data_IF_097346515715
#
_entry.id   IF_097346515715
#
_cell.length_a   1.000
_cell.length_b   1.000
_cell.length_c   1.000
_cell.angle_alpha   90.00
_cell.angle_beta   90.00
_cell.angle_gamma   90.00
#
_symmetry.space_group_name_H-M   'P 1'
#
loop_
_entity.id
_entity.type
_entity.pdbx_description
1 polymer ?
#
# COMPACT_ATOMS: atom_id res chain seq x y z
N UNK A 1 34.14 23.45 -29.67
CA UNK A 1 32.73 22.35 -29.68
C UNK A 1 32.67 21.38 -28.98
N UNK A 2 31.36 21.27 -28.16
CA UNK A 2 31.73 20.56 -26.76
C UNK A 2 30.27 19.10 -27.95
N UNK A 3 30.66 17.74 -27.50
CA UNK A 3 29.94 16.77 -28.30
C UNK A 3 29.47 16.50 -26.65
N UNK A 4 27.82 16.49 -27.22
CA UNK A 4 27.03 15.81 -27.14
C UNK A 4 26.28 14.43 -27.84
N UNK A 5 26.51 13.56 -26.58
CA UNK A 5 26.60 11.77 -27.63
C UNK A 5 24.82 11.41 -26.69
N UNK A 6 23.93 11.57 -27.24
CA UNK A 6 23.13 11.40 -26.39
C UNK A 6 22.64 10.08 -26.32
N UNK A 7 22.97 9.14 -25.71
CA UNK A 7 22.59 7.86 -25.21
C UNK A 7 21.43 8.13 -24.95
N UNK A 8 19.92 7.54 -26.03
CA UNK A 8 18.55 7.00 -25.74
C UNK A 8 18.86 5.58 -25.18
N UNK A 9 18.63 5.90 -23.93
CA UNK A 9 18.45 4.16 -22.63
C UNK A 9 16.84 3.99 -22.93
N UNK A 10 16.62 3.34 -24.45
CA UNK A 10 14.92 2.56 -24.25
C UNK A 10 14.63 2.23 -22.49
N UNK A 11 13.40 2.67 -22.43
CA UNK A 11 12.49 1.56 -21.65
C UNK A 11 12.10 0.42 -21.95
N UNK A 12 13.00 -0.41 -20.90
CA UNK A 12 13.10 -1.66 -21.16
C UNK A 12 11.40 -1.42 -19.57
N UNK A 13 10.16 -1.85 -19.77
CA UNK A 13 9.69 -1.91 -19.45
C UNK A 13 10.12 -3.10 -18.44
N UNK A 14 9.80 -3.49 -17.48
CA UNK A 14 10.16 -4.08 -16.16
C UNK A 14 8.55 -4.82 -16.05
N UNK A 15 8.50 -5.73 -17.03
CA UNK A 15 7.49 -6.99 -16.78
C UNK A 15 6.97 -7.17 -15.38
N UNK A 16 7.31 -6.30 -14.30
CA UNK A 16 6.81 -7.30 -12.86
C UNK A 16 6.91 -5.69 -12.11
N UNK A 17 6.61 -4.41 -12.78
CA UNK A 17 6.48 -3.20 -11.99
C UNK A 17 4.83 -3.01 -11.59
N UNK A 18 4.38 -3.18 -10.58
CA UNK A 18 3.13 -2.88 -10.21
C UNK A 18 3.15 -1.00 -9.76
N UNK A 19 2.52 -0.36 -10.78
CA UNK A 19 2.46 1.25 -10.23
C UNK A 19 1.59 1.36 -9.45
N UNK A 20 2.37 2.46 -8.12
CA UNK A 20 1.56 2.82 -7.12
C UNK A 20 0.70 3.84 -7.76
N UNK A 21 -0.34 3.69 -7.07
CA UNK A 21 -1.77 4.22 -7.40
C UNK A 21 -1.93 5.89 -6.71
N UNK A 22 -1.42 6.66 -7.17
CA UNK A 22 -0.68 8.27 -6.64
C UNK A 22 -2.07 8.51 -7.13
N UNK A 23 -2.65 8.69 -8.22
CA UNK A 23 -4.18 9.07 -8.50
C UNK A 23 -5.20 9.11 -7.48
N UNK A 24 -5.54 7.63 -7.08
CA UNK A 24 -6.33 7.39 -6.03
C UNK A 24 -5.92 7.88 -4.69
N UNK A 25 -5.04 8.47 -4.35
CA UNK A 25 -4.25 8.89 -2.99
C UNK A 25 -4.96 10.54 -3.78
N UNK A 26 -4.61 11.08 -4.53
CA UNK A 26 -4.81 12.03 -4.49
C UNK A 26 -6.34 12.41 -4.81
N UNK A 27 -6.98 11.98 -5.36
CA UNK A 27 -8.36 11.79 -5.54
C UNK A 27 -8.96 11.78 -4.00
N UNK A 28 -8.62 11.04 -3.29
CA UNK A 28 -9.20 11.04 -1.37
C UNK A 28 -8.74 12.13 -0.47
N UNK A 29 -7.37 13.06 -1.05
CA UNK A 29 -7.58 14.12 -0.36
C UNK A 29 -8.46 15.46 -0.38
N UNK A 30 -9.42 15.28 -1.22
CA UNK A 30 -10.43 16.64 -1.36
C UNK A 30 -11.25 15.61 -1.06
N UNK A 31 -11.60 14.32 -0.84
CA UNK A 31 -12.94 13.60 0.06
C UNK A 31 -13.48 14.33 1.34
N UNK A 32 -14.53 14.20 1.57
CA UNK A 32 -15.06 13.97 3.30
C UNK A 32 -13.96 13.70 4.41
N UNK A 33 -14.29 14.00 5.29
CA UNK A 33 -13.09 13.31 6.45
C UNK A 33 -13.59 12.05 6.76
N UNK A 34 -14.74 11.84 6.97
CA UNK A 34 -15.36 9.83 6.47
C UNK A 34 -15.04 9.22 5.40
N UNK A 35 -15.11 9.87 4.11
CA UNK A 35 -14.30 9.60 2.79
C UNK A 35 -12.86 8.68 2.76
N UNK A 36 -12.43 9.77 3.44
CA UNK A 36 -10.49 10.44 3.75
C UNK A 36 -10.75 8.61 4.59
N UNK A 37 -11.03 8.67 6.05
CA UNK A 37 -11.15 7.68 6.93
C UNK A 37 -11.43 6.21 6.12
N UNK A 38 -12.21 5.75 5.57
CA UNK A 38 -13.10 4.62 5.34
C UNK A 38 -11.68 4.51 3.93
N UNK A 39 -11.19 4.90 3.42
CA UNK A 39 -9.70 4.76 2.68
C UNK A 39 -8.98 4.66 3.23
N UNK A 40 -8.51 5.17 4.32
CA UNK A 40 -7.14 4.89 5.13
C UNK A 40 -7.64 3.74 5.46
N UNK A 41 -8.57 3.32 5.93
CA UNK A 41 -8.87 1.91 6.97
C UNK A 41 -9.11 0.67 5.33
N UNK A 42 -9.48 0.99 4.24
CA UNK A 42 -9.10 -0.05 2.85
C UNK A 42 -7.97 -0.28 3.42
N UNK A 43 -6.78 0.91 2.96
CA UNK A 43 -5.45 0.55 3.12
C UNK A 43 -5.10 -0.20 4.02
N UNK A 44 -5.06 0.07 4.92
CA UNK A 44 -4.29 -0.60 6.33
C UNK A 44 -5.27 -2.24 6.14
N UNK A 45 -6.37 -2.44 5.89
CA UNK A 45 -6.87 -3.96 5.40
C UNK A 45 -6.19 -4.44 4.20
N UNK A 46 -5.77 -3.45 3.39
CA UNK A 46 -5.76 -4.38 2.30
C UNK A 46 -4.06 -4.66 2.67
N UNK A 47 -3.04 -3.93 3.03
CA UNK A 47 -1.82 -4.29 3.59
C UNK A 47 -1.59 -5.20 4.29
N UNK A 48 -2.64 -5.54 5.76
CA UNK A 48 -2.55 -6.74 6.56
C UNK A 48 -2.87 -7.63 6.12
N UNK A 49 -3.90 -8.01 4.97
CA UNK A 49 -4.45 -9.29 4.42
C UNK A 49 -3.13 -9.41 3.18
N UNK A 50 -2.26 -8.85 2.56
CA UNK A 50 -1.04 -9.19 1.75
C UNK A 50 -0.02 -9.69 3.39
N UNK A 51 0.29 -9.24 4.51
CA UNK A 51 1.16 -9.90 5.61
C UNK A 51 0.41 -11.32 5.91
N UNK A 52 -0.74 -11.60 5.83
CA UNK A 52 -1.16 -12.40 5.99
C UNK A 52 -0.75 -13.45 5.05
N UNK A 53 -0.35 -13.51 4.15
CA UNK A 53 0.79 -14.65 2.79
C UNK A 53 1.50 -15.25 3.57
N UNK A 54 2.00 -16.21 3.21
CA UNK A 54 3.50 -17.18 4.03
C UNK A 54 4.71 -16.16 3.16
N UNK A 55 5.41 -15.83 4.46
CA UNK A 55 6.49 -14.72 4.11
C UNK A 55 7.25 -15.78 5.07
N UNK A 56 7.69 -16.93 5.03
CA UNK A 56 8.65 -17.40 5.96
C UNK A 56 10.12 -17.52 5.12
N UNK A 57 9.88 -16.95 3.64
CA UNK A 57 11.24 -16.89 3.18
C UNK A 57 12.00 -15.40 3.54
N UNK A 58 11.38 -14.45 3.86
CA UNK A 58 11.41 -13.43 4.64
C UNK A 58 12.60 -13.32 5.03
N UNK A 59 13.63 -12.81 5.17
CA UNK A 59 14.54 -13.08 6.91
C UNK A 59 13.91 -12.40 8.00
N UNK A 60 12.87 -11.96 8.34
CA UNK A 60 12.62 -11.16 9.10
C UNK A 60 12.18 -11.86 10.22
N UNK A 61 12.23 -10.94 11.63
CA UNK A 61 11.89 -11.65 12.85
C UNK A 61 10.20 -12.18 12.78
N UNK A 62 9.69 -13.40 12.83
CA UNK A 62 8.39 -13.38 12.79
C UNK A 62 7.67 -12.71 13.95
N UNK A 63 8.10 -12.82 15.03
CA UNK A 63 7.31 -11.69 16.09
C UNK A 63 7.35 -10.39 15.72
N UNK A 64 8.32 -9.64 14.77
CA UNK A 64 8.41 -8.35 14.49
C UNK A 64 7.04 -7.84 13.47
N UNK A 65 7.05 -9.42 12.48
CA UNK A 65 5.78 -9.33 11.13
C UNK A 65 4.54 -9.07 12.06
N UNK A 66 4.64 -10.69 12.58
CA UNK A 66 3.09 -10.84 13.56
C UNK A 66 2.69 -9.23 14.62
N UNK A 67 3.40 -8.84 15.31
CA UNK A 67 3.59 -7.52 15.97
C UNK A 67 2.87 -6.50 14.95
N UNK A 68 3.62 -6.44 13.25
CA UNK A 68 3.67 -5.23 12.69
C UNK A 68 1.88 -5.28 12.03
N UNK A 69 1.54 -6.52 11.30
CA UNK A 69 0.16 -7.43 11.13
C UNK A 69 -0.85 -7.01 12.15
N UNK A 70 -0.63 -7.34 13.95
CA UNK A 70 -1.82 -6.87 14.86
C UNK A 70 -1.76 -5.15 14.62
N UNK A 71 -0.38 -4.59 14.73
CA UNK A 71 -0.81 -2.83 14.93
C UNK A 71 -1.66 -2.76 13.48
N UNK A 72 -1.53 -2.80 12.16
CA UNK A 72 -2.42 -2.51 10.83
C UNK A 72 -4.17 -3.48 11.48
N UNK A 73 -4.07 -4.35 11.52
CA UNK A 73 -5.27 -4.66 11.93
C UNK A 73 -6.00 -4.17 12.75
N UNK A 74 -5.11 -3.77 14.42
CA UNK A 74 -5.88 -2.49 15.30
C UNK A 74 -5.79 -1.40 14.57
N UNK A 75 -5.39 -0.41 14.33
CA UNK A 75 -5.72 0.77 13.32
C UNK A 75 -6.38 0.67 12.70
N UNK A 76 -7.01 -0.09 11.78
CA UNK A 76 -7.75 -0.05 11.07
C UNK A 76 -9.63 -0.78 12.08
N UNK A 77 -9.35 -1.34 12.92
CA UNK A 77 -10.31 -1.54 13.54
C UNK A 77 -10.57 -0.52 14.60
N UNK A 78 -9.81 0.24 14.97
CA UNK A 78 -9.77 1.73 15.82
C UNK A 78 -10.83 2.78 14.52
N UNK A 79 -10.32 2.99 13.84
CA UNK A 79 -10.58 3.92 13.06
C UNK A 79 -11.71 3.85 12.13
N UNK A 80 -12.27 2.53 11.90
CA UNK A 80 -13.43 2.04 11.02
C UNK A 80 -14.72 2.59 12.19
N UNK A 81 -14.13 2.63 13.63
CA UNK A 81 -15.24 2.70 14.83
C UNK A 81 -15.68 4.26 14.89
N UNK A 82 -15.17 4.93 14.11
CA UNK A 82 -15.30 6.64 13.55
C UNK A 82 -16.05 6.83 12.62
N UNK A 83 -16.41 5.62 11.63
CA UNK A 83 -16.80 5.85 10.40
C UNK A 83 -18.89 5.26 10.70
N UNK A 84 -19.49 6.08 10.74
CA UNK A 84 -20.79 6.05 11.08
C UNK A 84 -21.51 5.21 10.05
N UNK A 85 -21.44 4.81 9.04
CA UNK A 85 -21.99 4.10 8.01
C UNK A 85 -20.62 3.07 7.86
N UNK A 86 -21.21 1.87 7.11
CA UNK A 86 -20.54 1.43 6.04
C UNK A 86 -20.29 2.04 4.77
N UNK A 87 -18.62 2.37 4.74
CA UNK A 87 -18.62 2.80 3.29
C UNK A 87 -18.53 2.07 2.06
N UNK A 88 -18.54 2.20 0.86
CA UNK A 88 -18.03 1.19 0.00
C UNK A 88 -17.07 1.62 -0.12
N UNK A 89 -16.11 0.36 -0.54
CA UNK A 89 -14.80 -0.10 -0.73
C UNK A 89 -14.25 0.09 -2.19
N UNK A 90 -13.60 0.55 -2.35
CA UNK A 90 -12.69 1.07 -3.53
C UNK A 90 -11.97 0.16 -4.55
N UNK A 91 -13.07 -0.21 -5.18
CA UNK A 91 -12.30 -2.05 -6.40
C UNK A 91 -11.14 -2.03 -7.26
N UNK A 92 -11.12 -0.16 -7.39
CA UNK A 92 -9.41 -0.06 -8.23
C UNK A 92 -8.25 -0.34 -7.18
N UNK A 93 -8.80 0.15 -5.42
CA UNK A 93 -7.68 0.10 -4.67
C UNK A 93 -7.41 -1.73 -4.48
N UNK A 94 -8.57 -2.05 -4.36
CA UNK A 94 -8.58 -3.47 -4.08
C UNK A 94 -7.92 -4.64 -4.93
N UNK A 95 -8.10 -4.11 -6.52
CA UNK A 95 -7.28 -4.89 -7.54
C UNK A 95 -6.22 -4.30 -7.81
N UNK A 96 -5.83 -3.43 -7.05
CA UNK A 96 -4.19 -2.91 -6.81
C UNK A 96 -3.45 -3.70 -6.02
N UNK A 97 -3.58 -4.01 -4.44
CA UNK A 97 -3.32 -4.76 -3.80
C UNK A 97 -3.23 -6.45 -4.15
N UNK A 98 -4.37 -7.07 -5.21
CA UNK A 98 -4.86 -7.76 -5.71
C UNK A 98 -3.51 -8.47 -6.61
N UNK A 99 -2.64 -7.24 -7.42
CA UNK A 99 -1.74 -7.60 -8.54
C UNK A 99 -0.67 -7.43 -7.39
N UNK A 100 -0.29 -6.50 -6.07
CA UNK A 100 0.32 -7.07 -5.69
C UNK A 100 0.55 -8.40 -5.50
N UNK A 101 -0.37 -9.19 -4.43
CA UNK A 101 -0.16 -9.91 -4.06
C UNK A 101 -0.07 -11.49 -5.53
N UNK A 102 -0.69 -11.27 -6.74
CA UNK A 102 -0.63 -11.95 -7.67
C UNK A 102 0.84 -11.80 -8.79
N UNK A 103 1.28 -10.38 -8.90
CA UNK A 103 2.22 -10.31 -10.32
C UNK A 103 3.64 -10.09 -8.82
N UNK A 104 3.66 -9.87 -7.86
CA UNK A 104 4.80 -9.82 -7.00
C UNK A 104 4.68 -11.20 -6.04
N UNK A 105 4.02 -11.35 -5.47
CA UNK A 105 4.49 -12.68 -4.34
C UNK A 105 4.11 -14.01 -5.10
N UNK A 106 2.97 -14.03 -5.71
CA UNK A 106 2.92 -15.59 -6.69
C UNK A 106 4.00 -15.70 -7.54
N UNK A 107 4.08 -14.79 -8.46
CA UNK A 107 5.05 -15.04 -9.93
C UNK A 107 6.54 -15.08 -9.11
N UNK A 108 7.10 -14.25 -8.01
CA UNK A 108 8.05 -14.24 -7.44
C UNK A 108 8.33 -15.36 -6.34
N UNK A 109 7.23 -16.69 -6.92
CA UNK A 109 7.45 -17.61 -5.58
C UNK A 109 7.42 -17.16 -4.33
N UNK A 110 6.88 -16.12 -3.80
CA UNK A 110 7.20 -15.64 -2.39
C UNK A 110 8.54 -15.88 -1.83
N UNK A 111 9.09 -15.28 -2.64
CA UNK A 111 10.69 -15.48 -2.56
C UNK A 111 11.05 -13.85 -1.62
N UNK A 112 12.45 -14.19 -0.83
CA UNK A 112 12.65 -12.67 0.10
C UNK A 112 12.74 -11.26 -0.67
N UNK A 113 13.19 -11.41 -2.04
CA UNK A 113 13.21 -10.11 -3.01
C UNK A 113 11.64 -9.97 -3.11
N UNK A 114 10.87 -10.80 -3.51
CA UNK A 114 9.69 -10.15 -3.46
C UNK A 114 8.91 -9.75 -2.66
N UNK A 115 9.17 -9.98 -1.07
CA UNK A 115 8.46 -9.71 0.05
C UNK A 115 9.93 -8.51 0.59
N UNK A 116 10.76 -8.01 0.58
CA UNK A 116 11.14 -6.59 -0.03
C UNK A 116 10.71 -5.43 -0.53
N UNK A 117 10.04 -5.70 -2.09
CA UNK A 117 9.37 -4.84 -2.74
C UNK A 117 8.34 -4.83 -2.51
N UNK A 118 7.07 -6.07 -1.70
CA UNK A 118 6.00 -5.49 -0.74
C UNK A 118 6.45 -4.75 0.31
N UNK A 119 7.49 -4.70 1.37
CA UNK A 119 7.34 -3.78 2.68
C UNK A 119 7.58 -2.58 2.11
N UNK A 120 8.49 -2.21 0.98
CA UNK A 120 8.95 -1.22 0.25
C UNK A 120 7.32 -0.07 -0.08
N UNK A 121 6.58 -1.14 -0.85
CA UNK A 121 5.73 -0.80 -1.17
C UNK A 121 4.71 -0.45 -0.60
N UNK A 122 4.57 -1.24 0.99
CA UNK A 122 3.85 -0.67 2.26
C UNK A 122 3.75 0.14 2.92
N UNK A 123 5.36 0.69 2.75
CA UNK A 123 5.84 1.51 3.95
C UNK A 123 5.47 2.76 2.68
N UNK A 124 5.38 2.75 1.50
CA UNK A 124 5.05 4.15 0.59
C UNK A 124 3.54 4.23 1.21
N UNK A 125 2.69 3.18 1.24
CA UNK A 125 1.17 3.15 1.23
C UNK A 125 0.65 3.93 3.19
N UNK A 126 1.34 3.16 3.77
CA UNK A 126 1.56 3.64 5.64
C UNK A 126 1.77 5.28 5.30
N UNK A 127 2.66 5.71 4.77
CA UNK A 127 3.49 7.29 4.59
C UNK A 127 2.29 7.95 4.03
N UNK A 128 1.28 7.89 2.96
CA UNK A 128 -0.13 8.99 2.53
C UNK A 128 -0.76 8.23 3.31
N UNK A 129 -1.26 7.19 3.71
CA UNK A 129 -2.26 6.72 4.71
C UNK A 129 -2.10 8.06 5.82
N UNK A 130 -0.48 8.18 6.46
CA UNK A 130 -0.86 8.80 7.71
C UNK A 130 -0.55 10.59 7.36
N UNK A 131 -0.61 11.14 6.45
CA UNK A 131 -0.41 12.32 5.36
C UNK A 131 -2.28 12.46 5.80
N UNK A 132 -2.94 11.39 4.92
CA UNK A 132 -4.38 11.59 4.67
C UNK A 132 -4.96 11.38 5.98
N UNK A 133 -4.51 11.06 6.79
CA UNK A 133 -5.54 10.94 8.33
C UNK A 133 -5.00 12.18 9.20
N UNK A 134 -3.96 12.67 9.46
CA UNK A 134 -3.55 13.71 9.55
C UNK A 134 -4.04 15.43 9.42
N UNK A 135 -4.68 14.89 8.30
CA UNK A 135 -5.29 15.92 7.00
C UNK A 135 -6.82 16.34 7.62
N UNK A 136 -7.63 15.13 8.76
CA UNK A 136 -8.59 15.08 9.42
C UNK A 136 -8.51 15.45 10.76
N UNK A 137 -7.45 15.57 11.11
CA UNK A 137 -7.39 16.05 12.52
C UNK A 137 -6.89 17.00 12.70
N UNK A 138 -7.01 18.17 11.72
CA UNK A 138 -6.61 19.47 11.44
C UNK A 138 -7.31 20.44 11.42
N UNK A 139 -8.38 20.26 11.44
CA UNK A 139 -9.85 21.19 11.61
C UNK A 139 -10.65 21.62 12.56
N UNK A 140 -9.84 22.01 13.71
CA UNK A 140 -10.32 22.64 14.77
C UNK A 140 -10.10 24.18 14.63
#
# INVERSE_FOLDING_TARGET
>A
MQGNNSTNITEAEDQNSVVFPNKLYSQKSNASDEDKLAFVVQVLQEAAALFEEDHSSASWEESTAENFLNLLNKQADELSSCIGSQKKKNTKLHMYFKRLSVQVLKKMGHSAEAWELIRTETELHLMRVHQLASSVSSSD
#
